data_IF_316164365186
#
_entry.id   IF_316164365186
#
_cell.length_a   1.000
_cell.length_b   1.000
_cell.length_c   1.000
_cell.angle_alpha   90.00
_cell.angle_beta   90.00
_cell.angle_gamma   90.00
#
_symmetry.space_group_name_H-M   'P 1'
#
loop_
_entity.id
_entity.type
_entity.pdbx_description
1 polymer ?
#
# COMPACT_ATOMS: atom_id res chain seq x y z
N UNK A 1 -35.22 -37.98 -3.02
CA UNK A 1 -34.65 -36.39 -2.15
C UNK A 1 -33.16 -36.48 -2.49
N UNK A 2 -32.46 -36.22 -3.77
CA UNK A 2 -30.93 -35.98 -4.07
C UNK A 2 -30.54 -35.67 -3.13
N UNK A 3 -29.41 -35.70 -2.38
CA UNK A 3 -28.36 -35.22 -1.74
C UNK A 3 -27.70 -34.92 -2.07
N UNK A 4 -27.29 -33.36 -2.43
CA UNK A 4 -26.60 -32.73 -3.48
C UNK A 4 -25.48 -32.10 -2.37
N UNK A 5 -23.99 -33.25 -2.63
CA UNK A 5 -23.20 -33.12 -1.52
C UNK A 5 -22.38 -31.51 -2.62
N UNK A 6 -22.03 -30.28 -1.66
CA UNK A 6 -21.38 -29.75 -1.94
C UNK A 6 -19.70 -30.33 -1.41
N UNK A 7 -19.14 -30.47 -2.73
CA UNK A 7 -17.77 -30.14 -2.26
C UNK A 7 -17.11 -28.90 -2.21
N UNK A 8 -16.92 -28.41 -0.98
CA UNK A 8 -16.51 -27.65 -0.84
C UNK A 8 -14.81 -28.26 -0.94
N UNK A 9 -14.28 -27.78 -2.15
CA UNK A 9 -12.71 -28.24 -2.37
C UNK A 9 -12.15 -26.92 -1.81
N UNK A 10 -11.26 -27.51 -0.57
CA UNK A 10 -10.10 -27.11 0.18
C UNK A 10 -9.25 -27.16 -1.02
N UNK A 11 -9.18 -25.68 -1.55
CA UNK A 11 -8.44 -25.14 -2.49
C UNK A 11 -7.82 -24.55 -1.13
N UNK A 12 -6.88 -25.45 -0.36
CA UNK A 12 -5.34 -25.32 0.39
C UNK A 12 -4.70 -24.10 -0.25
N UNK A 13 -4.53 -22.86 -0.09
CA UNK A 13 -3.82 -22.07 -1.19
C UNK A 13 -2.83 -22.51 -0.29
N UNK A 14 -1.77 -23.36 -0.93
CA UNK A 14 -0.13 -23.81 -1.18
C UNK A 14 0.56 -22.22 -1.45
N UNK A 15 0.00 -21.14 -0.56
CA UNK A 15 0.36 -19.70 -0.77
C UNK A 15 2.26 -19.43 -0.80
N UNK A 16 2.89 -18.80 -1.55
CA UNK A 16 3.87 -18.19 -1.28
C UNK A 16 3.69 -17.54 0.06
N UNK A 17 5.03 -17.80 1.14
CA UNK A 17 4.97 -16.59 2.07
C UNK A 17 5.38 -15.53 1.33
N UNK A 18 4.61 -14.30 2.04
CA UNK A 18 4.68 -12.92 0.70
C UNK A 18 6.19 -12.34 1.51
N UNK A 19 7.09 -12.39 0.56
CA UNK A 19 8.44 -12.04 1.15
C UNK A 19 8.91 -10.57 1.03
N UNK A 20 7.82 -9.79 0.80
CA UNK A 20 8.02 -8.12 0.60
C UNK A 20 7.98 -7.57 1.89
N UNK A 21 7.35 -7.99 2.41
CA UNK A 21 6.88 -7.41 4.66
C UNK A 21 7.71 -8.15 5.58
N UNK A 22 8.78 -8.00 5.88
CA UNK A 22 9.16 -8.35 6.87
C UNK A 22 9.18 -7.97 8.43
N UNK A 23 9.87 -8.99 9.79
CA UNK A 23 9.56 -8.61 10.59
C UNK A 23 10.78 -7.49 11.25
N UNK A 24 10.93 -6.75 12.47
CA UNK A 24 12.00 -6.05 12.36
C UNK A 24 13.63 -7.01 12.66
N UNK A 25 12.92 -8.14 13.32
CA UNK A 25 14.24 -9.30 13.43
C UNK A 25 14.79 -9.51 12.06
N UNK A 26 14.19 -9.75 11.36
CA UNK A 26 14.65 -9.98 9.64
C UNK A 26 14.73 -8.69 9.09
N UNK A 27 14.53 -7.94 9.53
CA UNK A 27 14.95 -6.35 8.73
C UNK A 27 16.48 -6.26 9.78
N UNK A 28 16.90 -6.20 11.04
CA UNK A 28 18.40 -6.17 11.62
C UNK A 28 18.96 -7.14 10.87
N UNK A 29 18.85 -8.85 10.49
CA UNK A 29 19.40 -9.72 9.92
C UNK A 29 20.42 -9.10 8.43
N UNK A 30 19.18 -8.08 7.77
CA UNK A 30 19.84 -7.47 6.54
C UNK A 30 20.82 -6.03 6.78
N UNK A 31 20.45 -5.43 7.20
CA UNK A 31 20.92 -4.25 7.49
C UNK A 31 22.25 -4.02 7.52
N UNK A 32 23.46 -5.07 7.89
CA UNK A 32 24.78 -5.29 7.52
C UNK A 32 25.13 -6.05 6.48
N UNK A 33 24.48 -6.22 5.22
CA UNK A 33 24.65 -7.36 4.58
C UNK A 33 25.37 -5.91 3.33
N UNK A 34 26.35 -6.50 2.69
CA UNK A 34 26.25 -5.19 1.13
C UNK A 34 25.49 -5.53 0.62
N UNK A 35 25.46 -4.41 0.09
CA UNK A 35 24.27 -3.79 -1.31
C UNK A 35 22.69 -3.52 -0.44
N UNK A 36 22.62 -3.87 0.70
CA UNK A 36 21.56 -3.12 1.59
C UNK A 36 21.49 -1.93 1.87
N UNK A 37 20.28 -1.37 1.49
CA UNK A 37 19.89 0.09 1.72
C UNK A 37 18.80 0.33 2.43
N UNK A 38 19.37 0.82 3.85
CA UNK A 38 18.27 0.98 5.21
C UNK A 38 17.48 2.33 4.90
N UNK A 39 16.10 2.09 3.99
CA UNK A 39 15.65 3.54 4.05
C UNK A 39 14.05 3.86 5.19
N UNK A 40 14.86 5.25 5.54
CA UNK A 40 13.35 6.11 6.84
C UNK A 40 12.87 6.60 5.54
N UNK A 41 11.61 6.22 5.79
CA UNK A 41 10.83 7.14 5.01
C UNK A 41 9.69 8.36 6.09
N UNK A 42 10.34 8.60 7.31
CA UNK A 42 9.68 9.49 7.89
C UNK A 42 9.59 11.00 7.29
N UNK A 43 8.81 12.05 6.98
CA UNK A 43 9.06 13.22 7.34
C UNK A 43 11.03 13.75 7.78
N UNK A 44 11.34 14.80 6.93
CA UNK A 44 13.11 14.94 7.20
C UNK A 44 12.96 15.58 8.44
N UNK A 45 11.98 15.90 9.31
CA UNK A 45 12.06 16.58 10.69
C UNK A 45 12.14 15.25 11.96
N UNK A 46 11.43 14.35 11.13
CA UNK A 46 10.93 13.36 12.66
C UNK A 46 12.76 12.39 12.07
N UNK A 47 12.89 12.16 10.93
CA UNK A 47 14.51 11.52 10.69
C UNK A 47 15.46 12.31 11.11
N UNK A 48 15.63 13.54 10.64
CA UNK A 48 17.15 14.52 11.85
C UNK A 48 16.31 14.30 13.11
N UNK A 49 15.34 13.58 13.61
CA UNK A 49 15.28 13.84 15.19
C UNK A 49 15.66 12.50 15.66
N UNK A 50 15.45 11.43 14.92
CA UNK A 50 15.77 10.11 15.13
C UNK A 50 15.75 9.22 14.41
N UNK A 51 16.47 8.26 13.43
CA UNK A 51 16.70 7.39 12.71
C UNK A 51 17.84 6.48 12.65
N UNK A 52 17.53 5.36 12.39
CA UNK A 52 17.85 4.09 12.49
C UNK A 52 19.37 4.07 11.95
N UNK A 53 20.38 3.78 12.52
CA UNK A 53 22.01 3.98 12.05
C UNK A 53 22.12 3.32 10.55
N UNK A 54 23.04 4.20 10.16
CA UNK A 54 23.08 4.39 8.21
C UNK A 54 22.14 4.64 7.49
N UNK A 55 20.83 4.46 7.87
CA UNK A 55 19.47 4.75 7.11
C UNK A 55 19.93 5.85 6.40
N UNK A 56 19.21 6.28 5.14
CA UNK A 56 19.09 7.10 4.53
C UNK A 56 17.65 7.85 4.35
N UNK A 57 17.23 9.14 3.99
CA UNK A 57 15.59 9.57 4.12
C UNK A 57 15.25 9.86 2.54
N UNK A 58 14.34 9.06 2.47
CA UNK A 58 13.27 9.37 1.43
C UNK A 58 11.77 10.13 2.08
N UNK A 59 11.82 10.91 1.35
CA UNK A 59 9.98 11.59 1.99
C UNK A 59 9.26 11.40 0.86
N UNK A 60 8.05 11.13 1.59
CA UNK A 60 6.96 11.18 0.24
C UNK A 60 7.30 11.78 -0.17
N UNK A 61 7.15 13.15 -0.10
CA UNK A 61 7.67 14.25 -1.22
C UNK A 61 8.65 14.07 -2.14
N UNK A 62 9.54 13.57 -1.97
CA UNK A 62 10.61 13.03 -2.83
C UNK A 62 9.82 12.08 -4.30
N UNK A 63 9.03 11.76 -3.74
CA UNK A 63 8.23 10.11 -4.88
C UNK A 63 7.20 11.04 -5.27
N UNK A 64 6.88 12.05 -5.16
CA UNK A 64 5.29 12.73 -5.72
C UNK A 64 5.59 14.10 -5.95
N UNK A 65 4.15 14.05 -7.35
CA UNK A 65 4.11 15.35 -7.89
C UNK A 65 3.04 16.27 -7.01
N UNK A 66 2.47 17.28 -7.25
CA UNK A 66 1.32 17.62 -6.91
C UNK A 66 0.06 18.21 -7.72
N UNK A 67 0.75 18.19 -8.74
CA UNK A 67 -0.48 18.57 -9.76
C UNK A 67 -0.35 17.70 -10.59
N UNK A 68 -1.25 17.06 -11.28
CA UNK A 68 -3.14 18.33 -11.13
C UNK A 68 -3.45 18.06 -10.51
N UNK A 69 -3.18 16.59 -9.30
CA UNK A 69 -3.83 16.12 -7.95
C UNK A 69 -2.34 15.79 -7.12
N UNK A 70 -2.87 16.11 -5.94
CA UNK A 70 -2.05 15.72 -4.63
C UNK A 70 -1.72 14.54 -4.47
N UNK A 71 -0.12 14.44 -4.40
CA UNK A 71 0.62 12.98 -3.96
C UNK A 71 0.54 12.04 -5.20
N UNK A 72 0.24 12.50 -6.44
CA UNK A 72 0.78 11.43 -7.54
C UNK A 72 2.03 10.94 -7.87
N UNK A 73 1.94 9.81 -8.51
CA UNK A 73 3.28 9.23 -8.49
C UNK A 73 4.30 10.44 -9.32
N UNK A 74 5.89 10.71 -8.79
CA UNK A 74 6.53 11.41 -9.73
C UNK A 74 6.84 10.81 -11.13
N UNK A 75 7.83 11.22 -11.63
CA UNK A 75 8.29 11.27 -13.03
C UNK A 75 9.96 10.08 -12.60
N UNK A 76 10.00 9.30 -13.85
CA UNK A 76 10.91 8.45 -13.62
C UNK A 76 12.32 8.96 -13.23
N UNK A 77 12.60 10.10 -13.67
CA UNK A 77 13.55 10.92 -13.59
C UNK A 77 13.81 11.78 -12.17
N UNK A 78 12.88 11.60 -11.60
CA UNK A 78 12.52 12.60 -10.55
C UNK A 78 13.28 11.46 -9.60
N UNK A 79 12.84 10.09 -9.75
CA UNK A 79 13.05 8.68 -9.03
C UNK A 79 13.94 8.33 -8.87
N UNK A 80 14.83 8.79 -10.12
CA UNK A 80 16.32 8.40 -10.56
C UNK A 80 17.10 9.20 -9.78
N UNK A 81 16.88 10.42 -9.78
CA UNK A 81 17.94 11.87 -8.95
C UNK A 81 17.61 10.83 -7.31
N UNK A 82 16.26 10.92 -7.09
CA UNK A 82 16.01 10.99 -5.61
C UNK A 82 17.28 9.51 -5.39
N UNK A 83 16.95 7.94 -5.77
CA UNK A 83 17.38 7.25 -5.55
C UNK A 83 19.11 7.14 -5.65
N UNK A 84 19.41 8.08 -6.62
CA UNK A 84 21.02 8.19 -6.73
C UNK A 84 22.25 9.09 -5.64
N UNK A 85 21.30 10.19 -5.17
CA UNK A 85 21.11 11.18 -4.25
C UNK A 85 21.50 10.35 -3.10
N UNK A 86 20.67 9.31 -2.96
CA UNK A 86 20.53 8.36 -1.53
C UNK A 86 21.67 7.11 -1.70
N UNK A 87 22.13 7.45 -2.72
CA UNK A 87 23.23 6.31 -2.65
C UNK A 87 22.82 4.83 -3.17
N UNK A 88 21.82 4.63 -3.86
CA UNK A 88 20.93 3.88 -3.90
C UNK A 88 21.03 3.20 -5.21
N UNK A 89 21.90 1.70 -5.69
CA UNK A 89 22.41 1.38 -7.32
C UNK A 89 20.64 0.94 -7.58
N UNK A 90 20.56 0.12 -8.77
CA UNK A 90 19.42 -0.82 -9.35
C UNK A 90 19.41 -2.24 -8.54
N UNK A 91 20.59 -2.73 -8.02
CA UNK A 91 20.69 -3.92 -7.93
C UNK A 91 20.97 -4.15 -6.25
N UNK A 92 20.53 -2.93 -5.58
CA UNK A 92 20.61 -3.06 -3.83
C UNK A 92 19.24 -3.43 -3.26
N UNK A 93 19.59 -4.46 -2.88
CA UNK A 93 18.29 -4.22 -1.53
C UNK A 93 17.89 -3.50 -0.50
N UNK A 94 16.70 -2.75 -1.12
CA UNK A 94 15.94 -1.42 -0.25
C UNK A 94 15.17 -1.65 0.89
N UNK A 95 15.49 -1.33 1.87
CA UNK A 95 14.48 -1.96 3.03
C UNK A 95 14.10 -1.04 3.76
N UNK A 96 12.97 -0.75 3.88
CA UNK A 96 11.97 0.69 4.17
C UNK A 96 11.33 0.46 5.43
N UNK A 97 11.41 1.89 5.98
CA UNK A 97 10.15 1.57 7.30
C UNK A 97 9.91 3.11 7.51
N UNK A 98 8.78 3.46 8.39
CA UNK A 98 8.36 4.85 8.42
C UNK A 98 7.72 4.73 9.99
N UNK A 99 7.18 5.69 10.09
CA UNK A 99 6.48 5.91 11.66
C UNK A 99 5.13 6.46 11.41
N UNK A 100 4.74 5.75 10.02
CA UNK A 100 3.44 6.47 9.99
C UNK A 100 2.12 5.30 9.11
N UNK A 101 2.52 4.13 10.09
CA UNK A 101 1.40 2.72 9.84
C UNK A 101 1.39 2.12 8.68
N UNK A 102 2.59 2.06 8.44
CA UNK A 102 3.54 1.21 6.88
C UNK A 102 2.95 2.12 5.68
N UNK A 103 2.16 3.38 5.80
CA UNK A 103 1.79 3.51 4.77
C UNK A 103 2.93 4.84 3.60
N UNK A 104 3.90 5.53 4.36
CA UNK A 104 5.03 6.12 3.45
C UNK A 104 5.68 4.97 2.94
N UNK A 105 6.49 3.79 3.80
CA UNK A 105 6.90 2.91 3.64
C UNK A 105 6.26 1.97 1.92
N UNK A 106 5.44 1.52 2.19
CA UNK A 106 4.75 0.80 1.31
C UNK A 106 4.40 1.85 0.11
N UNK A 107 3.88 3.51 0.30
CA UNK A 107 4.03 4.17 -1.04
C UNK A 107 5.65 4.19 -2.07
N UNK A 108 6.85 4.01 -0.89
CA UNK A 108 7.95 4.17 -1.48
C UNK A 108 8.32 2.81 -2.46
N UNK A 109 7.48 1.76 -1.30
CA UNK A 109 7.88 0.35 -2.32
C UNK A 109 7.32 0.35 -3.68
N UNK A 110 6.10 0.51 -3.84
CA UNK A 110 5.30 0.76 -4.83
C UNK A 110 5.37 1.15 -6.01
N UNK A 111 6.40 2.74 -5.75
CA UNK A 111 6.54 3.65 -6.60
C UNK A 111 8.35 2.88 -6.97
N UNK A 112 9.09 2.66 -6.44
CA UNK A 112 9.94 1.76 -6.85
C UNK A 112 9.57 0.84 -7.50
N UNK A 113 8.74 -0.33 -7.26
CA UNK A 113 8.07 -1.50 -8.22
C UNK A 113 7.48 -1.66 -9.19
N UNK A 114 6.91 -0.08 -9.37
CA UNK A 114 6.66 0.52 -10.64
C UNK A 114 7.16 0.80 -11.81
N UNK A 115 8.71 0.94 -11.54
CA UNK A 115 9.87 1.46 -11.59
C UNK A 115 10.89 0.24 -12.25
N UNK A 116 10.41 -0.31 -12.02
CA UNK A 116 10.77 -1.99 -12.27
C UNK A 116 12.30 -2.49 -11.00
N UNK A 117 12.10 -2.09 -9.69
CA UNK A 117 13.21 -2.44 -8.96
C UNK A 117 12.54 -3.24 -8.11
N UNK A 118 13.33 -4.41 -7.71
CA UNK A 118 12.89 -5.73 -7.20
C UNK A 118 12.84 -6.44 -5.79
N UNK A 119 14.45 -5.88 -5.50
CA UNK A 119 14.82 -6.29 -4.27
C UNK A 119 13.94 -5.28 -3.04
N UNK A 120 12.91 -4.95 -2.70
CA UNK A 120 12.28 -4.28 -1.46
C UNK A 120 11.79 -4.70 -0.69
N UNK A 121 11.93 -4.44 0.29
CA UNK A 121 11.23 -4.71 1.79
C UNK A 121 11.05 -3.95 2.68
N UNK A 122 9.85 -3.81 3.20
CA UNK A 122 9.28 -3.14 4.31
C UNK A 122 8.75 -3.38 5.43
N UNK A 123 9.32 -3.12 6.62
CA UNK A 123 9.52 -3.50 8.07
C UNK A 123 8.26 -3.46 8.45
N UNK A 124 7.58 -4.43 8.50
CA UNK A 124 6.35 -4.83 9.32
C UNK A 124 6.31 -3.66 10.52
N UNK A 125 5.45 -2.41 11.18
CA UNK A 125 5.19 -2.05 12.12
C UNK A 125 6.47 -1.03 12.42
N UNK A 126 7.21 -0.67 11.48
CA UNK A 126 8.33 0.06 10.93
C UNK A 126 8.56 1.12 12.30
N UNK A 127 8.94 2.05 12.50
CA UNK A 127 9.86 2.68 13.77
C UNK A 127 9.42 2.33 15.18
N UNK A 128 8.15 1.59 15.45
CA UNK A 128 7.95 0.99 16.50
C UNK A 128 8.42 -0.61 16.93
N UNK A 129 8.46 -1.37 16.17
CA UNK A 129 8.87 -2.60 15.51
C UNK A 129 10.06 -2.57 15.56
N UNK A 130 10.98 -1.41 15.10
CA UNK A 130 12.80 -1.47 15.40
C UNK A 130 12.93 -0.71 16.71
N UNK A 131 11.99 -0.20 17.47
CA UNK A 131 12.68 0.33 18.53
C UNK A 131 12.44 -1.15 19.65
N UNK A 132 11.51 -1.92 19.55
CA UNK A 132 11.00 -3.06 20.17
C UNK A 132 12.11 -3.84 20.17
N UNK A 133 12.74 -4.06 19.08
CA UNK A 133 13.92 -5.14 18.29
C UNK A 133 15.55 -4.77 19.06
N UNK A 134 15.25 -3.15 19.74
CA UNK A 134 16.73 -2.70 20.19
C UNK A 134 17.63 -2.53 18.88
N UNK A 135 16.60 -1.59 17.79
CA UNK A 135 17.89 -1.38 16.66
C UNK A 135 18.52 0.18 17.53
N UNK A 136 20.25 0.18 16.71
CA UNK A 136 20.73 0.62 17.01
C UNK A 136 20.03 2.17 16.10
N UNK A 137 19.26 3.59 16.94
CA UNK A 137 19.19 4.79 16.22
C UNK A 137 19.73 5.82 16.83
N UNK A 138 20.01 6.64 15.80
CA UNK A 138 21.18 8.25 15.68
C UNK A 138 20.23 9.66 15.32
N UNK A 139 21.60 10.64 15.69
CA UNK A 139 21.13 11.85 14.81
C UNK A 139 22.68 12.05 14.07
N UNK A 140 23.21 11.25 13.69
CA UNK A 140 24.49 11.48 12.93
C UNK A 140 23.68 10.95 11.91
N UNK A 141 23.89 12.32 10.87
CA UNK A 141 23.70 11.46 9.51
C UNK A 141 24.47 10.90 8.80
N UNK A 142 24.34 10.04 7.96
CA UNK A 142 25.22 8.83 7.14
C UNK A 142 26.14 9.58 6.13
N UNK A 143 27.11 9.63 6.01
CA UNK A 143 28.13 9.76 4.83
C UNK A 143 27.41 8.93 3.52
N UNK A 144 26.96 9.82 2.63
CA UNK A 144 26.60 9.09 1.09
C UNK A 144 26.85 9.52 0.11
N UNK A 145 27.69 8.56 -0.72
CA UNK A 145 28.41 8.68 -1.90
C UNK A 145 27.31 8.36 -2.93
N UNK A 146 26.68 9.34 -3.92
CA UNK A 146 25.73 9.29 -5.08
C UNK A 146 25.72 8.18 -5.94
N UNK A 147 25.11 7.20 -6.18
CA UNK A 147 25.20 6.35 -7.14
C UNK A 147 24.75 6.70 -8.25
N UNK A 148 24.89 5.95 -9.36
CA UNK A 148 23.66 5.91 -10.67
C UNK A 148 22.14 4.78 -10.90
N UNK A 149 21.30 5.35 -10.60
CA UNK A 149 20.30 4.35 -10.52
C UNK A 149 19.43 5.18 -11.57
N UNK A 150 18.61 3.73 -12.56
CA UNK A 150 18.31 4.36 -13.89
C UNK A 150 17.02 3.21 -13.02
N UNK A 151 15.70 3.85 -13.51
CA UNK A 151 14.42 3.24 -13.30
C UNK A 151 13.91 3.13 -15.15
N UNK A 152 13.32 1.93 -15.16
CA UNK A 152 12.76 1.40 -16.18
C UNK A 152 11.45 2.47 -16.96
N UNK A 153 10.92 2.23 -17.77
CA UNK A 153 9.51 2.60 -18.12
C UNK A 153 8.57 2.17 -17.02
N UNK A 154 7.51 3.07 -16.84
CA UNK A 154 6.36 3.36 -15.40
C UNK A 154 5.92 1.65 -16.18
N UNK A 155 5.84 0.95 -15.03
CA UNK A 155 4.67 -0.44 -15.83
C UNK A 155 3.64 0.11 -15.36
N UNK A 156 2.56 0.44 -16.61
CA UNK A 156 1.36 0.49 -16.66
C UNK A 156 0.13 -0.49 -16.24
N UNK A 157 0.70 -1.51 -15.95
CA UNK A 157 -0.38 -2.61 -15.64
C UNK A 157 -0.71 -2.76 -13.81
N UNK A 158 0.58 -2.05 -13.07
CA UNK A 158 0.14 -1.48 -11.60
C UNK A 158 -0.79 -0.22 -11.60
N UNK A 159 -1.16 0.68 -12.27
CA UNK A 159 -1.91 2.23 -12.48
C UNK A 159 -3.41 1.92 -13.35
N UNK A 160 -4.42 1.64 -12.50
CA UNK A 160 -5.62 2.44 -13.31
C UNK A 160 -5.86 4.00 -13.82
N UNK A 161 -6.43 4.09 -14.52
CA UNK A 161 -6.46 4.98 -15.43
C UNK A 161 -8.03 6.01 -14.79
N UNK A 162 -8.37 6.99 -14.83
CA UNK A 162 -9.55 7.32 -14.33
C UNK A 162 -11.05 6.61 -15.30
N UNK A 163 -10.35 6.49 -16.89
CA UNK A 163 -11.20 5.74 -18.24
C UNK A 163 -11.11 4.41 -17.62
N UNK A 164 -10.67 3.64 -17.22
CA UNK A 164 -10.54 2.57 -16.64
C UNK A 164 -11.45 2.29 -15.53
N UNK A 165 -11.11 3.47 -14.29
CA UNK A 165 -12.10 3.33 -13.23
C UNK A 165 -14.05 3.56 -13.98
N UNK A 166 -13.46 4.27 -14.91
CA UNK A 166 -14.70 4.71 -15.12
C UNK A 166 -15.74 3.83 -15.81
N UNK A 167 -15.01 3.10 -16.89
CA UNK A 167 -15.39 1.66 -17.26
C UNK A 167 -15.97 0.57 -16.90
N UNK A 168 -15.21 0.54 -15.72
CA UNK A 168 -15.71 -0.53 -14.67
C UNK A 168 -17.14 -0.37 -13.35
N UNK A 169 -17.44 1.36 -13.35
CA UNK A 169 -18.46 2.05 -13.14
C UNK A 169 -19.50 1.76 -14.15
N UNK A 170 -19.67 2.02 -15.69
CA UNK A 170 -20.11 2.14 -16.52
C UNK A 170 -20.78 0.39 -17.06
N UNK A 171 -19.68 -0.35 -16.99
CA UNK A 171 -19.93 -1.79 -17.21
C UNK A 171 -19.21 -2.94 -16.55
N UNK A 172 -19.54 -3.05 -15.31
CA UNK A 172 -18.99 -3.85 -14.34
C UNK A 172 -18.75 -5.06 -15.19
N UNK A 173 -17.29 -5.56 -14.65
CA UNK A 173 -16.74 -6.89 -14.69
C UNK A 173 -17.01 -7.66 -13.70
N UNK A 174 -17.39 -8.75 -13.46
CA UNK A 174 -17.51 -9.72 -12.42
C UNK A 174 -15.90 -9.64 -11.28
N UNK A 175 -15.11 -10.11 -12.59
CA UNK A 175 -13.76 -10.42 -11.72
C UNK A 175 -12.60 -9.01 -11.87
N UNK A 176 -13.45 -7.61 -11.55
CA UNK A 176 -12.99 -6.61 -11.52
C UNK A 176 -13.92 -6.40 -9.76
N UNK A 177 -12.77 -5.75 -9.10
CA UNK A 177 -13.28 -5.04 -7.67
C UNK A 177 -12.90 -3.57 -7.52
N UNK A 178 -13.20 -2.68 -7.47
CA UNK A 178 -13.16 -0.99 -6.85
C UNK A 178 -13.21 -1.09 -5.52
N UNK A 179 -11.94 -0.84 -4.97
CA UNK A 179 -11.57 -1.25 -3.36
C UNK A 179 -11.56 0.20 -2.99
N UNK A 180 -12.51 0.67 -1.87
CA UNK A 180 -12.21 2.19 -1.10
C UNK A 180 -11.25 2.21 0.14
N UNK A 181 -10.18 2.32 0.25
CA UNK A 181 -9.25 2.22 1.55
C UNK A 181 -9.66 3.24 1.95
N UNK A 182 -10.28 4.07 2.28
CA UNK A 182 -10.73 5.33 3.13
C UNK A 182 -11.67 4.85 4.65
N UNK A 183 -11.51 5.97 5.49
CA UNK A 183 -12.41 5.47 6.44
C UNK A 183 -13.47 5.36 6.39
N UNK A 184 -14.39 4.75 7.15
CA UNK A 184 -16.12 4.48 7.17
C UNK A 184 -16.59 5.88 6.62
N UNK A 185 -15.84 7.18 7.68
CA UNK A 185 -16.65 8.27 7.45
C UNK A 185 -16.13 9.18 6.01
N UNK A 186 -15.22 8.85 5.31
CA UNK A 186 -15.22 9.29 4.31
C UNK A 186 -16.06 8.64 3.13
N UNK A 187 -16.22 7.26 3.04
CA UNK A 187 -16.88 6.20 2.14
C UNK A 187 -18.49 6.88 2.59
N UNK A 188 -19.04 6.98 3.62
CA UNK A 188 -20.37 7.67 4.04
C UNK A 188 -20.78 9.12 2.99
N UNK A 189 -19.81 9.68 3.38
CA UNK A 189 -19.29 10.58 2.31
C UNK A 189 -19.38 10.94 0.99
N UNK A 190 -19.26 9.59 0.42
CA UNK A 190 -19.47 9.73 -1.19
C UNK A 190 -18.48 8.90 -1.64
N UNK A 191 -18.83 7.52 -2.64
CA UNK A 191 -17.46 6.83 -2.86
C UNK A 191 -17.75 6.74 -4.38
N UNK A 192 -16.83 6.21 -5.20
CA UNK A 192 -17.02 5.78 -6.09
C UNK A 192 -18.49 4.34 -6.50
N UNK A 193 -18.78 4.51 -7.43
CA UNK A 193 -20.29 3.50 -7.40
C UNK A 193 -19.55 2.35 -8.24
N UNK A 194 -20.36 1.34 -7.12
CA UNK A 194 -19.84 -0.41 -6.74
C UNK A 194 -18.75 -0.58 -6.38
N UNK A 195 -17.80 0.24 -5.61
CA UNK A 195 -16.82 0.40 -4.70
C UNK A 195 -16.83 -0.44 -3.09
N UNK A 196 -16.46 -1.44 -2.90
CA UNK A 196 -16.63 -2.20 -1.71
C UNK A 196 -15.67 -1.19 -0.70
N UNK A 197 -16.02 -1.15 0.62
CA UNK A 197 -14.90 -0.09 1.16
C UNK A 197 -13.65 -1.71 2.33
N UNK A 198 -13.10 -1.18 1.85
CA UNK A 198 -12.21 -2.18 2.68
C UNK A 198 -10.99 -1.21 3.68
N UNK A 199 -11.09 -0.98 4.23
CA UNK A 199 -10.42 0.11 5.36
C UNK A 199 -8.79 -0.12 5.33
N UNK A 200 -8.14 0.92 4.98
CA UNK A 200 -6.49 0.08 5.25
C UNK A 200 -6.25 -0.24 6.67
N UNK A 201 -7.15 0.57 7.65
CA UNK A 201 -6.36 0.11 9.00
C UNK A 201 -6.00 -1.06 9.46
N UNK A 202 -7.21 -2.10 8.62
CA UNK A 202 -7.99 -3.28 9.02
C UNK A 202 -6.77 -4.40 8.57
N UNK A 203 -5.68 -3.72 7.72
CA UNK A 203 -4.69 -4.79 7.52
C UNK A 203 -3.08 -4.51 8.41
N UNK A 204 -3.46 -3.95 9.62
CA UNK A 204 -2.74 -4.37 10.65
C UNK A 204 -3.14 -4.50 11.78
N UNK A 205 -2.20 -4.66 12.63
CA UNK A 205 -2.58 -5.12 14.04
C UNK A 205 -2.53 -3.93 14.89
N UNK A 206 -3.24 -4.18 16.27
CA UNK A 206 -3.28 -3.00 17.25
C UNK A 206 -1.72 -2.25 17.47
N UNK A 207 -0.80 -2.81 17.27
CA UNK A 207 0.89 -2.49 17.29
C UNK A 207 0.88 -1.48 16.40
N UNK A 208 0.53 -2.10 15.23
CA UNK A 208 1.12 -1.73 13.98
C UNK A 208 1.88 -2.42 12.99
N UNK A 209 2.15 -3.01 13.07
CA UNK A 209 2.48 -4.49 12.58
C UNK A 209 1.23 -4.88 11.09
N UNK A 210 1.79 -5.14 10.03
CA UNK A 210 0.97 -5.77 9.36
C UNK A 210 0.41 -7.13 10.03
N UNK A 211 -1.03 -7.59 9.45
CA UNK A 211 -1.45 -9.12 9.43
C UNK A 211 -0.95 -9.78 9.12
N UNK A 212 -0.85 -10.93 9.17
CA UNK A 212 -0.25 -12.29 8.61
C UNK A 212 -1.27 -12.61 7.47
N UNK A 213 -0.67 -13.06 6.61
CA UNK A 213 -0.30 -13.30 4.63
C UNK A 213 -1.88 -13.83 4.94
N UNK A 214 -2.18 -14.88 5.94
CA UNK A 214 -3.48 -15.93 5.84
C UNK A 214 -4.80 -14.60 6.49
N UNK A 215 -4.13 -13.84 7.29
CA UNK A 215 -5.46 -12.90 7.81
C UNK A 215 -5.91 -11.99 7.02
N UNK A 216 -4.61 -11.61 5.99
CA UNK A 216 -5.19 -10.68 5.20
C UNK A 216 -5.70 -11.19 3.47
N UNK A 217 -5.48 -12.63 3.43
CA UNK A 217 -6.37 -13.80 2.67
C UNK A 217 -7.79 -14.12 3.06
N UNK A 218 -8.21 -14.35 4.45
CA UNK A 218 -9.54 -14.62 4.85
C UNK A 218 -10.13 -13.17 5.15
N UNK A 219 -9.46 -12.15 5.15
CA UNK A 219 -9.66 -10.74 4.79
C UNK A 219 -10.63 -10.62 3.65
N UNK A 220 -10.09 -10.78 2.79
CA UNK A 220 -10.21 -9.97 1.29
C UNK A 220 -11.13 -11.27 0.57
N UNK A 221 -10.96 -12.50 0.79
CA UNK A 221 -12.06 -13.47 0.78
C UNK A 221 -13.34 -13.10 1.14
N UNK A 222 -13.18 -12.85 2.24
CA UNK A 222 -14.91 -12.93 3.07
C UNK A 222 -15.64 -11.73 2.42
N UNK A 223 -15.08 -10.58 2.06
CA UNK A 223 -15.32 -9.86 1.18
C UNK A 223 -15.84 -10.23 -0.48
N UNK A 224 -15.27 -11.19 -1.06
CA UNK A 224 -15.59 -12.12 -2.62
C UNK A 224 -14.39 -11.59 -3.69
N UNK A 225 -13.34 -11.35 -2.45
CA UNK A 225 -12.19 -10.50 -3.55
C UNK A 225 -11.08 -12.14 -3.75
N UNK A 226 -10.88 -12.82 -4.62
CA UNK A 226 -9.86 -13.87 -4.97
C UNK A 226 -8.93 -13.85 -5.61
N UNK A 227 -7.71 -14.24 -5.78
CA UNK A 227 -6.47 -13.48 -6.24
C UNK A 227 -6.21 -13.68 -7.35
N UNK A 228 -7.72 -14.35 -8.43
CA UNK A 228 -7.65 -14.08 -10.02
C UNK A 228 -8.31 -12.98 -10.27
N UNK A 229 -8.87 -12.37 -9.73
CA UNK A 229 -9.69 -10.89 -9.64
C UNK A 229 -8.73 -9.98 -9.92
N UNK A 230 -9.28 -8.73 -10.45
CA UNK A 230 -8.32 -7.28 -10.53
C UNK A 230 -8.94 -6.64 -9.45
N UNK A 231 -7.88 -6.05 -8.25
CA UNK A 231 -8.29 -5.12 -7.83
C UNK A 231 -8.05 -4.20 -8.10
N UNK A 232 -8.70 -2.56 -8.27
CA UNK A 232 -8.37 -1.66 -8.48
C UNK A 232 -8.67 -1.10 -7.14
N UNK A 233 -7.93 -0.01 -6.25
CA UNK A 233 -7.50 0.32 -5.21
C UNK A 233 -7.68 1.80 -5.19
N UNK A 234 -8.32 2.81 -4.54
CA UNK A 234 -7.69 3.61 -4.30
C UNK A 234 -8.36 4.90 -2.89
N UNK A 235 -7.66 5.47 -2.16
CA UNK A 235 -7.68 6.11 -1.17
C UNK A 235 -8.15 7.87 -1.43
N UNK A 236 -7.86 8.57 -0.75
CA UNK A 236 -8.12 9.39 -1.33
C UNK A 236 -7.21 10.71 -1.73
N UNK A 237 -5.53 10.69 -1.70
CA UNK A 237 -4.73 11.31 -2.61
C UNK A 237 -3.82 9.63 -3.01
N UNK A 238 -3.89 8.73 -3.16
CA UNK A 238 -3.24 6.98 -3.62
C UNK A 238 -2.29 6.93 -2.25
N UNK A 239 -1.88 7.90 -1.39
CA UNK A 239 -1.21 7.28 0.20
C UNK A 239 -1.44 6.04 0.73
N UNK A 240 -2.65 6.02 1.28
CA UNK A 240 -3.44 4.27 1.87
C UNK A 240 -3.34 3.40 1.55
N UNK A 241 -3.97 3.40 0.04
CA UNK A 241 -3.82 2.31 -1.17
C UNK A 241 -2.80 1.76 -1.45
N UNK A 242 -1.67 2.05 -1.57
CA UNK A 242 -0.16 1.75 -1.22
C UNK A 242 0.00 0.21 -0.31
N UNK A 243 -0.50 0.88 0.90
CA UNK A 243 -0.60 -0.11 1.94
C UNK A 243 -1.38 -1.19 1.98
N UNK A 244 -2.18 -0.97 1.27
CA UNK A 244 -3.60 -2.40 0.89
C UNK A 244 -2.71 -3.46 -0.38
N UNK A 245 -2.41 -1.91 -1.19
CA UNK A 245 -1.55 -2.77 -2.23
C UNK A 245 -0.71 -3.73 -1.85
N UNK A 246 0.25 -3.52 -0.96
CA UNK A 246 1.34 -4.06 -0.18
C UNK A 246 0.69 -5.17 0.25
N UNK A 247 0.22 -5.31 0.87
CA UNK A 247 -0.22 -6.05 2.14
C UNK A 247 -0.93 -6.93 0.98
N UNK A 248 -2.04 -7.19 -0.44
CA UNK A 248 -2.35 -7.90 -1.13
C UNK A 248 -1.47 -8.67 -1.88
N UNK A 249 -0.41 -7.64 -2.22
CA UNK A 249 0.63 -8.40 -3.10
C UNK A 249 1.27 -9.48 -2.23
N UNK A 250 1.84 -9.37 -1.23
CA UNK A 250 2.54 -9.87 0.13
C UNK A 250 1.57 -11.25 0.24
N UNK A 251 0.35 -10.94 0.25
CA UNK A 251 -1.17 -11.93 -0.10
C UNK A 251 -0.86 -13.07 -1.14
N UNK A 252 -0.44 -13.04 -2.10
CA UNK A 252 -0.11 -13.73 -3.46
C UNK A 252 -1.19 -13.17 -4.57
N UNK A 253 -1.86 -11.88 -4.37
CA UNK A 253 -2.57 -11.28 -5.61
C UNK A 253 -1.64 -10.48 -5.98
N UNK A 254 -1.64 -10.48 -7.75
CA UNK A 254 -1.22 -10.09 -8.44
C UNK A 254 -1.66 -9.42 -9.53
N UNK A 255 -2.81 -9.20 -9.83
CA UNK A 255 -3.52 -8.83 -10.67
C UNK A 255 -3.88 -7.35 -10.20
N UNK A 256 -3.22 -6.33 -9.59
CA UNK A 256 -3.35 -5.13 -8.35
C UNK A 256 -2.87 -4.20 -9.57
N UNK A 257 -4.33 -3.24 -9.45
CA UNK A 257 -4.18 -1.64 -9.49
C UNK A 257 -4.32 -0.66 -8.63
N UNK A 258 -3.32 0.38 -8.14
CA UNK A 258 -3.88 1.27 -7.53
C UNK A 258 -4.30 2.69 -8.51
N UNK A 259 -5.70 3.14 -8.75
CA UNK A 259 -5.91 4.50 -8.97
C UNK A 259 -5.40 5.98 -8.66
N UNK A 260 -4.46 5.61 -8.91
CA UNK A 260 -3.62 7.40 -8.58
C UNK A 260 -3.82 8.79 -8.32
N UNK A 261 -5.15 9.14 -9.32
CA UNK A 261 -5.89 10.17 -9.16
C UNK A 261 -6.47 10.15 -7.83
N UNK A 262 -7.18 8.93 -7.74
CA UNK A 262 -7.69 8.64 -6.47
C UNK A 262 -9.28 9.06 -6.49
N UNK A 263 -9.79 9.26 -5.09
CA UNK A 263 -10.97 10.21 -4.85
C UNK A 263 -11.00 11.75 -5.20
N UNK A 264 -9.76 12.26 -5.24
CA UNK A 264 -9.41 14.11 -5.23
C UNK A 264 -10.12 13.98 -6.79
N UNK A 265 -8.90 13.05 -7.49
CA UNK A 265 -9.20 12.98 -9.21
C UNK A 265 -10.91 13.03 -9.33
N UNK A 266 -11.57 11.86 -8.78
CA UNK A 266 -13.12 11.62 -9.13
C UNK A 266 -13.62 12.71 -8.59
N UNK A 267 -13.97 12.93 -7.75
CA UNK A 267 -14.78 13.82 -7.06
C UNK A 267 -14.49 15.39 -7.14
N UNK A 268 -13.51 15.92 -8.15
CA UNK A 268 -13.45 17.24 -8.63
C UNK A 268 -14.09 16.91 -10.08
N UNK A 269 -14.22 15.87 -11.05
CA UNK A 269 -14.85 16.02 -12.22
C UNK A 269 -16.28 15.55 -11.65
N UNK A 270 -16.98 16.77 -11.72
CA UNK A 270 -18.57 16.73 -11.52
C UNK A 270 -19.42 15.71 -12.72
N UNK A 271 -18.38 15.60 -14.10
CA UNK A 271 -19.25 14.65 -14.57
C UNK A 271 -19.31 13.19 -14.55
N UNK A 272 -18.56 13.15 -13.27
CA UNK A 272 -18.55 11.76 -13.12
C UNK A 272 -19.41 11.23 -12.11
N UNK A 273 -20.11 9.97 -11.74
CA UNK A 273 -20.85 9.50 -10.52
C UNK A 273 -20.34 9.57 -9.33
N UNK A 274 -21.54 9.98 -8.22
CA UNK A 274 -20.55 9.36 -6.79
C UNK A 274 -22.14 8.76 -6.77
N UNK A 275 -21.58 7.60 -5.38
CA UNK A 275 -22.57 6.88 -4.27
C UNK A 275 -22.96 7.59 -3.59
N UNK A 276 -23.44 7.60 -2.78
CA UNK A 276 -23.96 7.82 -1.04
C UNK A 276 -24.24 5.99 -1.28
N UNK A 277 -22.82 5.60 -0.23
CA UNK A 277 -23.95 4.36 0.72
C UNK A 277 -24.91 4.60 1.41
N UNK A 278 -25.90 3.55 0.71
CA UNK A 278 -26.72 3.34 2.31
C UNK A 278 -26.83 3.05 3.63
N UNK A 279 -26.68 4.36 3.97
CA UNK A 279 -26.93 4.36 5.95
C UNK A 279 -27.52 3.20 6.17
N UNK A 280 -26.78 2.00 6.86
CA UNK A 280 -27.23 1.18 7.61
C UNK A 280 -28.54 1.64 8.37
N UNK A 281 -30.02 1.41 8.24
CA UNK A 281 -31.03 1.44 8.74
C UNK A 281 -30.92 1.18 10.45
N UNK A 282 -30.89 2.35 11.20
CA UNK A 282 -30.93 1.61 12.72
C UNK A 282 -32.16 1.27 12.88
N UNK A 283 -32.77 0.14 13.10
CA UNK A 283 -33.64 -0.40 13.16
C UNK A 283 -34.01 -0.31 15.24
N UNK A 284 -34.31 1.11 15.49
CA UNK A 284 -35.22 1.30 16.71
C UNK A 284 -35.68 0.07 17.20
N UNK A 285 -35.16 -0.87 18.54
CA UNK A 285 -36.31 -1.88 18.90
C UNK A 285 -37.23 -1.34 19.94
N UNK A 286 -38.02 -2.25 19.84
CA UNK A 286 -39.18 -1.71 21.36
C UNK A 286 -38.36 -2.13 22.71
N UNK A 287 -37.81 -2.09 22.61
CA UNK A 287 -36.71 -2.05 24.51
C UNK A 287 -35.69 -0.85 23.97
N UNK A 288 -35.72 0.05 23.23
CA UNK A 288 -35.32 1.22 23.01
C UNK A 288 -36.16 2.56 22.93
N UNK A 289 -36.97 2.31 22.79
CA UNK A 289 -38.38 2.77 22.60
C UNK A 289 -39.17 3.21 24.15
N UNK A 290 -39.20 1.89 25.01
CA UNK A 290 -39.78 1.54 26.39
C UNK A 290 -38.65 2.58 27.82
#
# INVERSE_FOLDING_TARGET
>A
MAMMFINVGCNSFSGEEGTEIIDAKEALDLFNQENVVVVDAQGAQGYESKHVKNSVNITRADIVINEPVANMLAPKEQIEEVMSKRGISNDDTVVIYDNNNNMDSARLWWTLKVYGHENIKVVSGGLNALRDANVEFTEEMPNVSPTKYVAKDKDTTMIATKEEVKSQVNDPKKNVMLIDTRTQKEYDAGTIPGSVLMNYIDNNEFNGTFKSVSDIQVRYLDEGLIPEDTAIMYCKTSIRGTQTYLALYNAGYRNLKLYDGAWVEWSKDSSLPVQMPEKTKIEINEQDIS
#
